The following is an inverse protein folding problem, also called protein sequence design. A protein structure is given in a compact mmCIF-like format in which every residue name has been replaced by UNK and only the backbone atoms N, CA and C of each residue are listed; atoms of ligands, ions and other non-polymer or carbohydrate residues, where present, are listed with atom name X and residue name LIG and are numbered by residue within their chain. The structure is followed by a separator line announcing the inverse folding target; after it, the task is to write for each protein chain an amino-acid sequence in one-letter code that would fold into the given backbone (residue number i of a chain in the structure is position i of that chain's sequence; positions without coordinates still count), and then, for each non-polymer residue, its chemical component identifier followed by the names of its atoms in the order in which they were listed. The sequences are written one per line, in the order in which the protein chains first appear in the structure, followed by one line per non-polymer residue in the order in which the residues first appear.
data_IF_959812615563
#
_entry.id   IF_959812615563
#
_cell.length_a   1.000
_cell.length_b   1.000
_cell.length_c   1.000
_cell.angle_alpha   90.00
_cell.angle_beta   90.00
_cell.angle_gamma   90.00
#
_symmetry.space_group_name_H-M   'P 1'
#
loop_
_entity.id
_entity.type
_entity.pdbx_description
1 polymer ?
#
# COMPACT_ATOMS: atom_id res chain seq x y z
N UNK A 1 -57.60 33.01 18.81
CA UNK A 1 -57.07 32.35 19.82
C UNK A 1 -56.47 31.35 19.96
N UNK A 2 -55.30 31.93 20.19
CA UNK A 2 -54.54 31.51 21.31
C UNK A 2 -54.50 30.67 21.62
N UNK A 3 -53.49 29.22 21.91
CA UNK A 3 -52.34 29.88 23.23
C UNK A 3 -51.36 28.19 22.71
N UNK A 4 -50.42 28.60 22.17
CA UNK A 4 -48.83 28.82 23.05
C UNK A 4 -48.72 28.35 24.40
N UNK A 5 -47.85 26.87 23.99
CA UNK A 5 -46.91 26.24 25.09
C UNK A 5 -45.77 26.32 25.05
N UNK A 6 -44.82 26.91 25.56
CA UNK A 6 -43.63 27.13 25.67
C UNK A 6 -42.29 26.06 26.12
N UNK A 7 -41.31 25.41 25.68
CA UNK A 7 -40.58 24.98 25.98
C UNK A 7 -39.31 26.07 26.55
N UNK A 8 -38.87 25.74 27.78
CA UNK A 8 -38.10 26.66 28.27
C UNK A 8 -36.62 26.12 27.70
N UNK A 9 -35.13 27.27 27.42
CA UNK A 9 -33.89 27.10 27.48
C UNK A 9 -33.69 27.12 28.95
N UNK A 10 -32.91 25.87 28.84
CA UNK A 10 -31.42 26.51 30.02
C UNK A 10 -30.34 25.67 29.71
N UNK A 11 -29.29 26.79 29.48
CA UNK A 11 -28.05 26.61 29.12
C UNK A 11 -27.34 26.20 30.50
N UNK A 12 -26.49 25.33 30.87
CA UNK A 12 -25.42 24.84 31.38
C UNK A 12 -24.13 24.34 30.86
N UNK A 13 -23.39 25.41 30.36
CA UNK A 13 -22.19 25.43 29.96
C UNK A 13 -21.78 24.24 30.82
N UNK A 14 -20.65 23.34 30.49
CA UNK A 14 -19.36 22.95 31.20
C UNK A 14 -18.13 22.31 29.96
N UNK A 15 -17.00 23.47 29.51
CA UNK A 15 -15.98 23.67 28.91
C UNK A 15 -15.74 22.32 29.93
N UNK A 16 -14.79 21.34 29.07
CA UNK A 16 -13.43 20.43 28.80
C UNK A 16 -12.77 20.72 27.87
N UNK A 17 -11.82 21.27 27.94
CA UNK A 17 -10.65 21.33 26.82
C UNK A 17 -10.14 20.11 27.40
N UNK A 18 -9.31 19.17 26.59
CA UNK A 18 -8.92 18.48 26.33
C UNK A 18 -7.75 18.91 25.12
N UNK A 19 -6.76 19.12 25.50
CA UNK A 19 -5.47 19.79 24.61
C UNK A 19 -5.08 18.22 24.38
N UNK A 20 -5.69 17.87 23.24
CA UNK A 20 -4.73 16.70 22.85
C UNK A 20 -3.20 17.48 21.86
N UNK A 21 -2.20 17.21 22.60
CA UNK A 21 -1.01 18.14 21.62
C UNK A 21 -0.58 16.54 21.20
N UNK A 22 -0.24 16.62 19.91
CA UNK A 22 0.25 15.78 18.97
C UNK A 22 1.77 16.36 19.04
N UNK A 23 2.35 15.81 19.79
CA UNK A 23 4.39 15.75 19.47
C UNK A 23 4.54 14.84 18.68
N UNK A 24 4.67 15.33 17.64
CA UNK A 24 5.19 14.72 16.53
C UNK A 24 7.17 15.11 16.38
N UNK A 25 7.47 14.59 17.62
CA UNK A 25 9.48 14.28 17.14
C UNK A 25 9.57 12.78 17.55
N UNK A 26 10.30 12.44 17.26
CA UNK A 26 11.75 11.69 17.36
C UNK A 26 11.66 10.14 16.62
N UNK A 27 12.61 10.20 15.89
CA UNK A 27 13.30 8.97 15.67
C UNK A 27 14.01 8.55 16.12
N UNK A 28 14.38 7.29 16.44
CA UNK A 28 15.19 6.15 17.12
C UNK A 28 16.48 6.16 16.39
N UNK A 29 17.57 6.37 16.21
CA UNK A 29 18.84 6.48 15.12
C UNK A 29 20.00 5.44 16.32
N UNK A 30 20.21 3.91 16.05
CA UNK A 30 20.66 3.31 16.83
C UNK A 30 22.57 3.52 17.44
N UNK A 31 22.42 4.40 18.49
CA UNK A 31 24.00 4.79 18.62
C UNK A 31 24.06 3.59 20.01
N UNK A 32 25.32 2.56 19.94
CA UNK A 32 25.54 1.73 20.86
C UNK A 32 26.38 2.51 21.87
N UNK A 33 26.79 2.39 22.68
CA UNK A 33 27.78 2.99 23.79
C UNK A 33 27.73 1.44 24.81
N UNK A 34 28.11 0.73 25.31
CA UNK A 34 28.28 0.35 26.55
C UNK A 34 29.38 0.50 27.81
N UNK A 35 29.10 0.75 28.65
CA UNK A 35 29.90 1.00 30.06
C UNK A 35 29.64 0.18 31.08
N UNK A 36 29.98 -0.84 31.16
CA UNK A 36 30.41 -1.42 32.55
C UNK A 36 31.35 -1.26 33.72
N UNK A 37 30.51 -1.58 34.68
CA UNK A 37 31.22 -0.83 36.24
C UNK A 37 31.51 -2.41 36.94
N UNK A 38 32.92 -2.34 37.55
CA UNK A 38 33.25 -3.53 37.91
C UNK A 38 32.87 -4.04 39.33
N UNK A 39 32.77 -5.16 39.69
CA UNK A 39 33.44 -5.83 41.19
C UNK A 39 33.29 -7.72 40.54
N UNK A 40 34.40 -8.19 41.11
CA UNK A 40 35.49 -8.49 41.77
C UNK A 40 35.89 -9.68 41.83
N UNK A 41 37.53 -10.08 42.31
CA UNK A 41 37.78 -11.06 42.83
C UNK A 41 39.33 -11.07 42.72
N UNK A 42 39.32 -11.58 43.51
CA UNK A 42 41.36 -12.10 44.52
C UNK A 42 42.39 -12.54 43.68
N UNK A 43 43.47 -11.94 43.97
CA UNK A 43 44.84 -12.13 43.89
C UNK A 43 45.08 -13.55 44.21
N UNK A 44 45.88 -14.01 43.58
CA UNK A 44 47.33 -14.82 43.94
C UNK A 44 48.66 -15.27 42.79
N UNK A 45 49.52 -15.11 43.52
CA UNK A 45 50.95 -14.33 42.90
C UNK A 45 51.75 -15.55 42.64
N UNK A 46 52.62 -15.79 41.48
CA UNK A 46 53.58 -16.48 40.97
C UNK A 46 54.54 -15.89 40.30
N UNK A 47 55.68 -15.72 40.74
CA UNK A 47 57.35 -15.02 40.25
C UNK A 47 57.37 -16.55 39.13
N UNK A 48 57.84 -16.33 38.49
CA UNK A 48 59.15 -15.26 37.47
C UNK A 48 59.14 -14.67 36.24
N UNK A 49 60.34 -13.94 35.40
CA UNK A 49 60.71 -14.25 34.29
C UNK A 49 60.49 -13.43 32.97
N UNK A 50 60.91 -12.37 32.95
CA UNK A 50 61.34 -11.53 31.59
C UNK A 50 60.60 -11.99 30.17
N UNK A 51 60.24 -11.37 29.99
CA UNK A 51 60.51 -11.21 28.70
C UNK A 51 59.32 -10.01 28.29
N UNK A 52 59.51 -8.86 27.61
CA UNK A 52 58.34 -7.47 27.46
C UNK A 52 58.46 -7.97 26.03
N UNK A 53 56.90 -7.37 25.65
CA UNK A 53 56.26 -7.11 24.15
C UNK A 53 55.15 -5.80 24.70
N UNK A 54 55.37 -4.70 25.30
CA UNK A 54 55.08 -3.73 25.02
C UNK A 54 54.58 -3.73 23.50
N UNK A 55 53.04 -3.86 22.80
CA UNK A 55 53.05 -3.61 21.38
C UNK A 55 53.00 -1.97 21.34
N UNK A 56 54.34 -1.60 20.77
CA UNK A 56 54.52 -0.22 20.84
C UNK A 56 53.45 0.43 19.22
N UNK A 57 52.80 1.29 19.78
CA UNK A 57 52.12 2.11 18.94
C UNK A 57 53.43 3.08 18.00
N UNK A 58 53.50 2.74 17.11
CA UNK A 58 54.77 3.46 16.37
C UNK A 58 53.86 4.28 15.72
N UNK A 59 54.16 5.50 15.88
CA UNK A 59 53.25 6.47 14.53
C UNK A 59 54.65 6.21 13.73
N UNK A 60 53.86 5.83 12.49
CA UNK A 60 54.63 5.99 11.07
C UNK A 60 54.49 7.44 10.07
N UNK A 61 55.64 8.18 11.17
CA UNK A 61 56.18 9.58 10.09
C UNK A 61 55.32 9.09 8.33
N UNK A 62 54.22 9.24 8.38
CA UNK A 62 54.09 9.15 6.57
C UNK A 62 54.99 10.51 6.15
N UNK A 63 55.87 10.24 4.93
CA UNK A 63 56.63 10.90 3.98
C UNK A 63 56.16 11.62 3.27
N UNK A 64 56.21 13.08 3.33
CA UNK A 64 55.54 14.01 2.55
C UNK A 64 55.08 13.69 0.96
N UNK A 65 56.01 12.94 0.55
CA UNK A 65 55.95 12.22 -0.53
C UNK A 65 54.69 10.89 -0.58
N UNK A 66 54.64 10.06 -0.13
CA UNK A 66 53.37 8.94 0.20
C UNK A 66 52.20 10.37 1.06
N UNK A 67 52.07 10.66 1.96
CA UNK A 67 51.19 11.48 1.93
C UNK A 67 50.87 12.29 0.66
N UNK A 68 51.30 12.60 -0.46
CA UNK A 68 51.07 13.43 -1.56
C UNK A 68 49.92 12.58 -2.40
N UNK A 69 50.66 11.46 -2.64
CA UNK A 69 50.48 9.86 -3.36
C UNK A 69 48.79 9.45 -2.92
N UNK A 70 48.98 9.34 -1.59
CA UNK A 70 47.75 9.36 -1.35
C UNK A 70 45.99 10.20 -1.01
N UNK A 71 46.65 11.47 -1.32
CA UNK A 71 46.07 12.32 -1.60
C UNK A 71 45.37 12.34 -2.97
N UNK A 72 46.54 12.13 -4.05
CA UNK A 72 46.08 12.45 -5.31
C UNK A 72 45.12 10.99 -5.11
N UNK A 73 45.50 9.92 -5.12
CA UNK A 73 44.32 8.65 -5.18
C UNK A 73 43.29 8.65 -4.40
N UNK A 74 43.07 9.58 -3.23
CA UNK A 74 42.15 10.01 -2.66
C UNK A 74 40.99 10.94 -3.34
N UNK A 75 41.25 11.68 -4.10
CA UNK A 75 40.96 13.09 -5.05
C UNK A 75 40.60 11.92 -6.05
N UNK A 76 41.37 10.92 -6.70
CA UNK A 76 40.63 10.07 -8.11
C UNK A 76 39.97 9.67 -7.43
N UNK A 77 39.96 8.96 -6.90
CA UNK A 77 39.04 8.41 -6.09
C UNK A 77 37.52 8.29 -5.77
N UNK A 78 37.73 9.46 -5.40
CA UNK A 78 36.41 11.00 -5.00
C UNK A 78 35.71 11.23 -6.07
N UNK A 79 36.48 11.51 -7.13
CA UNK A 79 36.15 12.27 -8.31
C UNK A 79 35.64 10.75 -9.36
N UNK A 80 36.40 10.09 -9.40
CA UNK A 80 35.91 8.72 -9.76
C UNK A 80 34.49 8.30 -9.08
N UNK A 81 33.90 8.22 -7.69
CA UNK A 81 32.70 7.89 -7.05
C UNK A 81 31.89 8.42 -7.74
N UNK A 82 32.38 9.65 -8.06
CA UNK A 82 31.16 11.16 -8.20
C UNK A 82 30.41 11.24 -9.76
N UNK A 83 31.81 10.61 -11.07
CA UNK A 83 31.20 10.39 -11.96
C UNK A 83 30.91 8.46 -12.25
N UNK A 84 30.60 8.03 -11.52
CA UNK A 84 30.09 6.73 -11.62
C UNK A 84 28.53 6.73 -11.01
N UNK A 85 28.53 7.98 -10.18
CA UNK A 85 26.37 8.33 -9.29
C UNK A 85 26.15 8.83 -10.47
N UNK A 86 27.20 10.22 -11.46
CA UNK A 86 26.11 10.39 -12.43
C UNK A 86 25.79 9.44 -13.19
N UNK A 87 26.74 8.74 -13.57
CA UNK A 87 26.95 7.51 -15.08
C UNK A 87 25.17 6.84 -14.01
N UNK A 88 25.27 6.39 -13.44
CA UNK A 88 24.32 5.70 -12.42
C UNK A 88 22.76 6.09 -12.76
N UNK A 89 23.22 7.38 -12.31
CA UNK A 89 21.79 8.37 -12.70
C UNK A 89 21.00 8.64 -13.76
N UNK A 90 22.22 8.47 -14.95
CA UNK A 90 21.88 8.70 -16.07
C UNK A 90 21.26 7.57 -16.81
N UNK A 91 21.88 6.50 -16.58
CA UNK A 91 21.74 5.42 -17.16
C UNK A 91 20.10 5.16 -16.24
N UNK A 92 19.60 5.10 -14.60
CA UNK A 92 18.30 4.72 -14.56
C UNK A 92 17.55 5.95 -15.60
N UNK A 93 17.94 7.05 -15.74
CA UNK A 93 16.87 8.43 -16.59
C UNK A 93 16.54 7.82 -17.88
N UNK A 94 18.26 7.18 -18.84
CA UNK A 94 17.66 6.93 -20.11
C UNK A 94 16.89 5.17 -20.18
N UNK A 95 17.17 4.67 -18.92
CA UNK A 95 15.92 3.32 -18.80
C UNK A 95 14.69 3.44 -18.75
N UNK A 96 14.70 4.15 -18.26
CA UNK A 96 12.54 4.94 -18.22
C UNK A 96 12.03 5.20 -19.61
N UNK A 97 13.20 5.62 -20.06
CA UNK A 97 12.27 5.78 -21.75
C UNK A 97 12.55 4.78 -22.90
N UNK A 98 13.57 3.51 -22.16
CA UNK A 98 13.74 2.77 -22.95
C UNK A 98 12.56 1.30 -22.56
N UNK A 99 12.99 1.20 -21.53
CA UNK A 99 11.68 0.38 -21.14
C UNK A 99 10.25 0.78 -21.20
N UNK A 100 9.17 0.27 -22.26
CA UNK A 100 7.77 0.09 -22.07
C UNK A 100 6.84 0.54 -19.98
N UNK A 101 6.64 1.22 -20.04
CA UNK A 101 5.90 1.33 -18.86
C UNK A 101 5.01 0.61 -18.92
N UNK A 102 4.44 -0.52 -17.57
CA UNK A 102 3.19 -1.50 -17.49
C UNK A 102 2.48 -0.67 -17.80
N UNK A 103 1.83 0.73 -17.55
CA UNK A 103 0.98 1.85 -17.51
C UNK A 103 1.52 2.23 -18.93
N UNK A 104 0.47 2.49 -19.87
CA UNK A 104 0.64 3.69 -21.02
C UNK A 104 -0.78 4.26 -21.37
N UNK A 105 -0.09 5.62 -21.30
CA UNK A 105 -1.05 6.76 -21.34
C UNK A 105 -1.87 6.86 -22.44
N UNK A 106 -3.20 6.34 -22.72
CA UNK A 106 -4.05 6.37 -23.51
C UNK A 106 -4.77 8.19 -23.84
N UNK A 107 -4.87 8.82 -22.49
CA UNK A 107 -5.00 10.42 -22.85
C UNK A 107 -3.89 11.13 -21.59
N UNK A 108 -4.24 12.59 -22.02
CA UNK A 108 -3.41 13.60 -20.98
C UNK A 108 -3.71 13.50 -19.55
N UNK A 109 -4.94 13.07 -19.11
CA UNK A 109 -5.13 12.54 -17.61
C UNK A 109 -3.81 11.32 -16.88
N UNK A 110 -4.26 10.59 -17.71
CA UNK A 110 -3.31 9.06 -17.90
C UNK A 110 -1.51 9.55 -17.60
N UNK A 111 -1.44 10.68 -18.42
CA UNK A 111 -0.10 11.16 -18.50
C UNK A 111 0.60 11.59 -17.74
N UNK A 112 0.13 12.70 -16.80
CA UNK A 112 0.31 13.49 -15.33
C UNK A 112 0.43 11.94 -14.12
N UNK A 113 -0.38 10.65 -14.49
CA UNK A 113 -0.56 10.28 -13.43
C UNK A 113 1.04 9.26 -13.67
N UNK A 114 1.26 8.60 -11.73
CA UNK A 114 2.35 8.66 -11.23
C UNK A 114 2.31 6.85 -10.58
N UNK A 115 2.78 5.85 -10.70
CA UNK A 115 2.40 4.52 -10.05
C UNK A 115 4.35 4.96 -8.72
N UNK A 116 3.57 4.25 -7.81
CA UNK A 116 4.92 3.90 -7.31
C UNK A 116 5.60 2.80 -7.46
N UNK A 117 6.99 2.55 -7.42
CA UNK A 117 8.43 0.88 -8.05
C UNK A 117 7.69 0.24 -6.61
N UNK A 118 6.61 -0.49 -7.02
CA UNK A 118 6.36 -1.94 -5.94
C UNK A 118 5.39 -2.77 -6.97
N UNK A 119 5.59 -4.01 -6.31
CA UNK A 119 5.25 -5.06 -6.70
C UNK A 119 3.69 -4.88 -7.17
N UNK A 120 3.70 -5.11 -8.52
CA UNK A 120 1.80 -5.38 -9.20
C UNK A 120 1.35 -6.73 -9.61
N UNK A 121 0.13 -6.66 -9.66
CA UNK A 121 -0.56 -7.53 -10.31
C UNK A 121 -0.09 -7.73 -11.88
N UNK A 122 0.18 -9.53 -11.83
CA UNK A 122 0.40 -9.68 -13.52
C UNK A 122 -0.72 -9.79 -14.13
N UNK A 123 -0.69 -8.80 -15.37
CA UNK A 123 -1.88 -8.55 -16.51
C UNK A 123 -0.70 -8.77 -17.76
N UNK A 124 -2.02 -9.21 -19.08
CA UNK A 124 -1.49 -8.80 -20.12
C UNK A 124 -2.82 -8.39 -20.16
N UNK A 125 -2.16 -6.81 -21.57
CA UNK A 125 -3.19 -6.13 -22.16
C UNK A 125 -3.90 -6.90 -23.33
N UNK A 126 -5.22 -7.03 -23.82
CA UNK A 126 -5.31 -7.65 -24.77
C UNK A 126 -5.99 -6.69 -25.50
N UNK A 127 -6.32 -5.58 -25.30
CA UNK A 127 -6.95 -5.09 -26.25
C UNK A 127 -7.00 -3.36 -25.54
N UNK A 128 -6.57 -2.35 -26.49
CA UNK A 128 -7.21 -0.78 -25.82
C UNK A 128 -7.56 0.03 -26.79
N UNK A 129 -8.49 0.68 -26.01
CA UNK A 129 -9.42 1.75 -26.44
C UNK A 129 -8.94 2.89 -26.44
N UNK A 130 -9.96 4.08 -26.76
CA UNK A 130 -9.46 5.38 -26.31
C UNK A 130 -9.91 5.86 -24.91
N UNK A 131 -11.03 4.83 -24.33
CA UNK A 131 -12.41 4.59 -23.22
C UNK A 131 -11.68 3.66 -22.17
N UNK A 132 -10.91 2.74 -22.64
CA UNK A 132 -11.07 1.73 -21.53
C UNK A 132 -9.18 0.38 -21.96
N UNK A 133 -9.42 -0.52 -21.35
CA UNK A 133 -8.25 -1.22 -21.60
C UNK A 133 -8.98 -2.60 -20.90
N UNK A 134 -8.31 -3.59 -22.39
CA UNK A 134 -9.28 -5.19 -21.37
C UNK A 134 -7.59 -5.64 -21.26
N UNK A 135 -7.67 -5.75 -20.36
CA UNK A 135 -6.30 -6.95 -19.40
C UNK A 135 -7.28 -8.37 -19.24
N UNK A 136 -6.35 -9.77 -19.30
CA UNK A 136 -6.28 -11.01 -18.81
C UNK A 136 -4.89 -11.02 -17.42
N UNK A 137 -6.36 -10.65 -16.19
CA UNK A 137 -5.31 -10.76 -15.02
C UNK A 137 -5.07 -12.25 -14.63
N UNK A 138 -3.31 -12.33 -14.68
CA UNK A 138 -3.14 -13.58 -14.12
C UNK A 138 -3.60 -14.42 -12.39
N UNK A 139 -4.14 -15.05 -11.95
CA UNK A 139 -4.20 -15.52 -10.69
C UNK A 139 -3.00 -15.05 -9.75
N UNK A 140 -3.63 -14.47 -8.35
CA UNK A 140 -3.09 -13.82 -7.21
C UNK A 140 -3.73 -13.91 -6.09
N UNK A 141 -3.26 -13.64 -4.80
CA UNK A 141 -3.44 -14.09 -3.62
C UNK A 141 -3.62 -12.51 -3.04
N UNK A 142 -5.03 -12.24 -1.92
CA UNK A 142 -5.01 -11.44 -1.50
C UNK A 142 -5.13 -11.37 -0.31
N UNK A 143 -4.78 -10.33 1.15
CA UNK A 143 -5.38 -10.61 2.43
C UNK A 143 -6.57 -9.64 2.46
N UNK A 144 -7.51 -10.06 2.62
CA UNK A 144 -8.86 -9.10 2.52
C UNK A 144 -9.46 -9.00 3.89
N UNK A 145 -10.32 -7.59 4.06
CA UNK A 145 -11.13 -7.77 5.30
C UNK A 145 -12.38 -6.72 4.90
N UNK A 146 -13.51 -6.63 6.16
CA UNK A 146 -14.86 -6.13 5.31
C UNK A 146 -14.42 -4.25 5.96
N UNK A 147 -14.88 -3.56 5.20
CA UNK A 147 -14.87 -2.29 6.06
C UNK A 147 -15.66 -1.80 6.79
N UNK A 148 -15.70 -1.53 7.82
CA UNK A 148 -16.45 -1.15 8.85
C UNK A 148 -17.04 0.60 8.45
N UNK A 149 -18.33 0.44 8.20
CA UNK A 149 -18.96 1.56 8.15
C UNK A 149 -20.65 1.04 7.56
N UNK A 150 -21.48 1.52 7.28
CA UNK A 150 -23.13 1.60 7.68
C UNK A 150 -23.63 1.86 5.75
N UNK A 151 -22.53 2.68 5.40
CA UNK A 151 -23.39 3.02 4.10
C UNK A 151 -21.80 3.95 2.91
N UNK A 152 -21.80 3.19 1.89
CA UNK A 152 -20.83 3.82 0.88
C UNK A 152 -19.28 3.84 1.45
N UNK A 153 -18.37 4.70 0.28
CA UNK A 153 -17.01 4.46 0.32
C UNK A 153 -16.52 5.34 1.70
N UNK A 154 -16.96 4.81 2.45
CA UNK A 154 -15.99 5.72 4.11
C UNK A 154 -14.47 6.17 3.96
N UNK A 155 -14.35 6.98 4.04
CA UNK A 155 -12.46 7.56 4.68
C UNK A 155 -11.97 7.09 6.09
N UNK A 156 -12.77 6.95 6.97
CA UNK A 156 -12.85 6.65 8.47
C UNK A 156 -12.54 4.86 7.97
N UNK A 157 -14.00 3.88 7.62
CA UNK A 157 -13.83 2.89 6.97
C UNK A 157 -12.26 2.43 6.40
N UNK A 158 -12.30 3.08 5.43
CA UNK A 158 -10.83 2.85 4.85
C UNK A 158 -9.96 2.63 5.73
N UNK A 159 -9.70 3.85 5.90
CA UNK A 159 -8.23 4.11 7.33
C UNK A 159 -8.46 3.00 8.34
N UNK A 160 -9.40 2.11 8.82
CA UNK A 160 -9.14 1.48 9.92
C UNK A 160 -9.44 -0.29 9.23
N UNK A 161 -9.50 -0.58 7.76
CA UNK A 161 -9.32 -1.63 7.00
C UNK A 161 -8.03 -1.35 6.59
N UNK A 162 -7.11 -0.55 5.86
CA UNK A 162 -6.02 -0.18 5.48
C UNK A 162 -4.66 -0.45 6.81
N UNK A 163 -5.29 -0.08 8.11
CA UNK A 163 -4.36 -0.52 9.39
C UNK A 163 -4.26 -1.77 9.67
N UNK A 164 -5.75 -2.35 9.64
CA UNK A 164 -5.88 -4.12 9.64
C UNK A 164 -4.62 -4.62 8.90
N UNK A 165 -4.89 -4.42 7.57
CA UNK A 165 -4.07 -5.24 6.56
C UNK A 165 -2.88 -5.21 6.80
N UNK A 166 -2.41 -3.73 6.63
CA UNK A 166 -0.93 -3.25 7.34
C UNK A 166 -0.02 -3.69 8.80
N UNK A 167 -1.19 -3.88 9.26
CA UNK A 167 -0.53 -5.04 10.69
C UNK A 167 -0.20 -6.22 9.97
N UNK A 168 -1.30 -7.09 9.63
CA UNK A 168 -1.00 -8.42 9.16
C UNK A 168 0.53 -8.28 8.38
N UNK A 169 0.57 -7.66 7.42
CA UNK A 169 1.87 -7.52 6.69
C UNK A 169 2.82 -7.41 7.21
N UNK A 170 2.97 -6.14 8.32
CA UNK A 170 3.91 -5.90 9.33
C UNK A 170 4.24 -6.59 10.42
N UNK A 171 3.54 -8.08 10.62
CA UNK A 171 4.15 -8.83 11.63
C UNK A 171 2.88 -9.59 11.91
N UNK A 172 1.91 -8.84 12.51
CA UNK A 172 0.59 -9.53 13.04
C UNK A 172 0.12 -10.56 12.43
N UNK A 173 0.73 -11.84 11.76
CA UNK A 173 0.58 -12.94 11.58
C UNK A 173 1.22 -13.97 12.55
N UNK A 174 1.03 -15.07 11.89
CA UNK A 174 1.42 -16.56 13.07
C UNK A 174 2.74 -16.61 13.26
N UNK A 175 3.59 -16.16 12.04
CA UNK A 175 5.18 -16.36 12.17
C UNK A 175 6.01 -15.17 12.32
N UNK A 176 5.30 -14.13 12.78
CA UNK A 176 5.89 -12.68 12.74
C UNK A 176 6.80 -12.41 11.77
N UNK A 177 6.33 -12.72 10.66
CA UNK A 177 7.02 -12.59 8.90
C UNK A 177 7.12 -10.61 9.11
N UNK A 178 8.11 -9.62 8.44
CA UNK A 178 7.44 -9.14 7.90
C UNK A 178 7.68 -8.95 6.06
N UNK A 179 6.17 -8.84 5.13
CA UNK A 179 5.64 -8.64 4.14
C UNK A 179 6.32 -7.66 3.41
N UNK A 180 6.69 -7.40 1.99
CA UNK A 180 6.77 -5.97 1.38
C UNK A 180 5.09 -5.52 0.67
N UNK A 181 5.24 -4.51 1.04
CA UNK A 181 3.80 -3.68 0.43
C UNK A 181 3.68 -3.90 -1.45
N UNK A 182 2.55 -4.22 -1.58
CA UNK A 182 2.56 -4.19 -3.10
C UNK A 182 1.35 -2.95 -3.50
N UNK A 183 1.16 -2.90 -4.85
CA UNK A 183 0.19 -2.00 -5.19
C UNK A 183 -0.74 -3.28 -6.53
N UNK A 184 -2.03 -2.73 -6.34
CA UNK A 184 -2.84 -1.47 -5.88
C UNK A 184 -3.17 -1.94 -4.61
N UNK A 185 -3.74 -1.00 -3.63
CA UNK A 185 -4.80 -1.60 -2.89
C UNK A 185 -6.53 -1.79 -3.50
N UNK A 186 -7.06 -3.05 -3.53
CA UNK A 186 -8.18 -3.34 -4.28
C UNK A 186 -9.50 -2.88 -3.34
N UNK A 187 -10.48 -2.35 -3.35
CA UNK A 187 -11.73 -1.85 -3.21
C UNK A 187 -12.81 -2.44 -3.41
N UNK A 188 -13.93 -3.55 -3.56
CA UNK A 188 -15.24 -3.91 -4.28
C UNK A 188 -16.09 -3.84 -3.45
N UNK A 189 -17.28 -3.47 -3.63
CA UNK A 189 -18.65 -3.58 -3.77
C UNK A 189 -18.71 -5.43 -3.75
N UNK A 190 -19.72 -5.85 -1.98
CA UNK A 190 -19.81 -6.87 -2.03
C UNK A 190 -21.80 -6.48 -1.73
N UNK A 191 -22.66 -6.80 -3.08
CA UNK A 191 -23.85 -7.30 -2.72
C UNK A 191 -23.71 -7.99 -1.60
N UNK A 192 -24.67 -7.32 -0.66
CA UNK A 192 -25.52 -8.45 0.42
C UNK A 192 -26.63 -9.26 -0.74
N UNK A 193 -26.24 -10.37 -1.11
CA UNK A 193 -26.86 -11.37 -1.23
C UNK A 193 -27.61 -11.89 -0.10
N UNK A 194 -28.47 -10.95 0.19
CA UNK A 194 -29.48 -11.52 1.95
C UNK A 194 -29.77 -13.54 1.25
N UNK A 195 -28.77 -13.94 2.50
CA UNK A 195 -29.10 -15.27 2.78
C UNK A 195 -30.19 -15.46 2.34
N UNK A 196 -30.93 -15.99 1.63
CA UNK A 196 -32.33 -16.62 1.78
C UNK A 196 -32.45 -17.93 2.80
N UNK A 197 -31.99 -17.55 3.92
CA UNK A 197 -32.46 -18.91 4.65
C UNK A 197 -34.17 -19.40 4.58
N UNK A 198 -33.76 -20.48 4.10
CA UNK A 198 -35.30 -21.32 4.02
C UNK A 198 -35.31 -21.11 5.43
N UNK A 199 -36.62 -20.53 5.69
CA UNK A 199 -37.77 -21.43 6.48
C UNK A 199 -37.46 -21.42 7.83
N UNK A 200 -37.93 -20.29 8.61
CA UNK A 200 -38.39 -21.14 10.15
C UNK A 200 -38.56 -19.28 10.84
N UNK A 201 -40.03 -18.91 10.41
CA UNK A 201 -40.84 -18.14 11.94
C UNK A 201 -40.61 -16.34 11.49
N UNK A 202 -41.79 -16.21 10.54
CA UNK A 202 -41.55 -14.66 10.22
C UNK A 202 -41.49 -13.66 11.10
N UNK A 203 -39.79 -13.28 10.99
CA UNK A 203 -39.67 -11.72 11.69
C UNK A 203 -39.69 -10.55 10.74
N UNK A 204 -40.53 -9.58 11.62
CA UNK A 204 -40.64 -8.44 11.06
C UNK A 204 -39.67 -7.69 10.90
N UNK A 205 -39.01 -7.78 9.08
CA UNK A 205 -38.00 -7.13 8.75
C UNK A 205 -38.58 -5.86 8.39
N UNK A 206 -38.10 -5.18 8.89
CA UNK A 206 -37.82 -3.38 8.78
C UNK A 206 -36.93 -3.37 7.43
N UNK A 207 -37.39 -3.01 5.92
CA UNK A 207 -36.27 -2.87 5.00
C UNK A 207 -34.87 -2.12 5.40
N UNK A 208 -34.50 -3.58 5.28
CA UNK A 208 -32.98 -3.70 5.52
C UNK A 208 -32.59 -2.77 4.06
N UNK A 209 -32.20 -1.45 4.76
CA UNK A 209 -31.59 -0.52 3.76
C UNK A 209 -30.33 -1.29 3.00
N UNK A 210 -30.37 -1.65 1.32
CA UNK A 210 -29.11 -2.28 0.70
C UNK A 210 -27.96 -1.90 1.19
N UNK A 211 -27.37 -2.88 2.20
CA UNK A 211 -26.17 -2.66 3.34
C UNK A 211 -25.00 -3.46 2.02
N UNK A 212 -24.72 -2.67 0.97
CA UNK A 212 -23.31 -2.55 0.10
C UNK A 212 -22.47 -2.47 1.21
N UNK A 213 -22.01 -3.42 1.45
CA UNK A 213 -20.33 -3.41 2.45
C UNK A 213 -19.44 -3.53 1.28
N UNK A 214 -18.49 -2.70 1.64
CA UNK A 214 -17.36 -2.76 1.07
C UNK A 214 -16.17 -3.44 1.69
N UNK A 215 -15.33 -4.51 0.57
CA UNK A 215 -14.33 -4.71 1.25
C UNK A 215 -12.86 -4.47 0.68
N UNK A 216 -11.98 -4.36 1.14
CA UNK A 216 -10.77 -4.35 1.27
C UNK A 216 -9.60 -5.08 1.06
N UNK A 217 -8.67 -5.41 0.27
CA UNK A 217 -8.06 -6.05 -0.60
C UNK A 217 -6.68 -5.78 -0.40
N UNK A 218 -5.22 -5.85 -0.01
CA UNK A 218 -4.03 -6.19 -0.54
C UNK A 218 -3.47 -7.40 -1.77
N UNK A 219 -3.20 -7.11 -2.31
CA UNK A 219 -2.39 -7.76 -3.50
C UNK A 219 -1.06 -8.27 -2.53
N UNK A 220 -1.09 -9.74 -2.14
CA UNK A 220 0.03 -10.38 -2.07
C UNK A 220 1.46 -10.41 -2.54
N UNK A 221 2.88 -10.44 -2.02
CA UNK A 221 3.92 -9.97 -3.19
C UNK A 221 3.81 -11.68 -3.57
N UNK A 222 3.81 -12.00 -4.66
CA UNK A 222 3.83 -13.19 -5.66
C UNK A 222 4.58 -14.39 -5.18
N UNK A 223 6.06 -13.82 -4.06
CA UNK A 223 6.66 -14.75 -3.90
C UNK A 223 6.22 -15.68 -3.03
N UNK A 224 5.25 -15.75 -2.02
CA UNK A 224 4.45 -16.19 -1.01
C UNK A 224 4.02 -17.57 -2.02
N UNK A 225 3.00 -17.18 -2.85
CA UNK A 225 1.53 -18.02 -3.46
C UNK A 225 0.95 -18.28 -2.44
N UNK A 226 0.77 -19.63 -2.47
CA UNK A 226 0.02 -20.38 -1.41
C UNK A 226 0.61 -20.79 -0.10
N UNK A 227 1.43 -19.99 0.10
CA UNK A 227 2.53 -20.37 2.07
C UNK A 227 2.29 -18.91 2.60
N UNK A 228 1.26 -18.53 2.34
CA UNK A 228 1.54 -17.09 2.99
C UNK A 228 0.74 -17.41 4.74
N UNK A 229 1.39 -16.41 5.46
CA UNK A 229 1.44 -16.85 6.82
C UNK A 229 -0.03 -16.90 7.62
N UNK A 230 -0.50 -17.26 8.54
CA UNK A 230 -1.68 -17.25 8.94
C UNK A 230 -2.00 -16.00 9.25
N UNK A 231 -3.09 -14.72 9.50
CA UNK A 231 -3.22 -13.71 10.00
C UNK A 231 -3.73 -13.97 11.71
N UNK A 232 -3.46 -13.03 12.28
CA UNK A 232 -3.31 -12.89 13.78
C UNK A 232 -4.74 -12.64 14.04
N UNK A 233 -5.35 -11.73 13.18
CA UNK A 233 -6.43 -11.21 13.25
C UNK A 233 -7.66 -12.07 12.57
N UNK A 234 -8.92 -12.40 12.92
CA UNK A 234 -9.36 -13.20 12.67
C UNK A 234 -10.80 -12.30 11.23
N UNK A 235 -10.95 -11.47 11.52
CA UNK A 235 -11.09 -10.01 10.43
C UNK A 235 -10.68 -10.49 9.15
N UNK A 236 -9.05 -10.56 8.89
CA UNK A 236 -8.48 -10.60 8.10
C UNK A 236 -8.67 -12.21 7.26
N UNK A 237 -9.08 -12.12 6.23
CA UNK A 237 -8.87 -13.38 5.24
C UNK A 237 -8.08 -13.59 4.17
N UNK A 238 -7.47 -14.70 3.87
CA UNK A 238 -6.57 -14.98 2.88
C UNK A 238 -7.32 -15.60 1.91
N UNK A 239 -7.16 -14.96 0.68
CA UNK A 239 -7.87 -15.84 -0.46
C UNK A 239 -7.21 -15.81 -1.84
N UNK A 240 -7.43 -16.75 -2.50
CA UNK A 240 -7.21 -16.86 -3.99
C UNK A 240 -8.28 -16.10 -4.72
N UNK A 241 -7.53 -15.45 -5.66
CA UNK A 241 -8.71 -14.44 -6.76
C UNK A 241 -7.83 -15.18 -8.32
N UNK A 242 -8.73 -16.23 -8.78
CA UNK A 242 -8.60 -16.78 -9.68
C UNK A 242 -8.06 -15.60 -10.94
N UNK A 243 -7.48 -16.15 -12.12
CA UNK A 243 -7.53 -15.89 -13.20
C UNK A 243 -8.56 -14.65 -13.81
N UNK A 244 -9.14 -14.02 -14.76
CA UNK A 244 -10.03 -13.19 -15.00
C UNK A 244 -9.56 -12.49 -15.98
N UNK A 245 -10.40 -11.62 -16.62
CA UNK A 245 -10.66 -10.81 -17.70
C UNK A 245 -11.30 -9.70 -16.99
N UNK A 246 -10.55 -8.58 -17.06
CA UNK A 246 -11.47 -7.24 -16.27
C UNK A 246 -11.08 -5.92 -17.70
N UNK A 247 -12.41 -5.19 -17.87
CA UNK A 247 -12.13 -4.02 -18.52
C UNK A 247 -11.36 -2.46 -17.84
N UNK A 248 -10.84 -1.96 -17.85
CA UNK A 248 -10.86 -0.65 -16.72
C UNK A 248 -10.10 0.53 -17.32
N UNK A 249 -10.67 1.57 -16.77
CA UNK A 249 -10.42 2.40 -16.60
C UNK A 249 -9.52 3.18 -15.48
N UNK A 250 -8.71 4.25 -15.98
CA UNK A 250 -8.18 5.04 -15.13
C UNK A 250 -8.52 6.27 -14.56
N UNK A 251 -8.21 6.69 -13.79
CA UNK A 251 -8.53 8.36 -13.44
C UNK A 251 -7.77 8.94 -12.38
N UNK A 252 -7.87 10.24 -12.14
CA UNK A 252 -6.99 10.88 -11.33
C UNK A 252 -7.77 11.17 -9.86
N UNK A 253 -7.06 12.07 -8.94
CA UNK A 253 -7.81 12.55 -8.04
C UNK A 253 -8.03 11.36 -6.87
N UNK A 254 -9.25 11.95 -5.81
CA UNK A 254 -9.97 11.41 -5.14
C UNK A 254 -10.96 10.20 -5.66
N UNK A 255 -10.60 9.37 -4.62
CA UNK A 255 -11.94 8.03 -5.28
C UNK A 255 -13.07 7.96 -3.70
N UNK A 256 -14.06 8.85 -4.57
CA UNK A 256 -15.62 8.51 -4.06
C UNK A 256 -16.40 8.08 -4.48
N UNK A 257 -18.11 7.68 -3.87
CA UNK A 257 -18.97 7.21 -4.55
C UNK A 257 -19.37 7.56 -5.63
N UNK A 258 -19.63 9.21 -5.57
CA UNK A 258 -20.09 9.76 -7.08
C UNK A 258 -18.99 9.55 -8.07
N UNK A 259 -17.99 9.59 -7.75
CA UNK A 259 -16.51 9.68 -9.08
C UNK A 259 -16.87 7.98 -9.86
N UNK A 260 -16.78 7.02 -7.92
CA UNK A 260 -16.83 5.66 -8.76
C UNK A 260 -17.69 5.29 -9.38
N UNK A 261 -18.87 5.71 -9.16
CA UNK A 261 -20.32 5.35 -10.06
C UNK A 261 -20.25 5.78 -10.88
N UNK A 262 -19.94 7.38 -11.19
CA UNK A 262 -20.04 7.67 -12.73
C UNK A 262 -19.01 7.55 -13.87
N UNK A 263 -17.19 7.30 -13.15
CA UNK A 263 -16.64 6.10 -14.37
C UNK A 263 -17.21 4.98 -14.31
N UNK A 264 -17.88 3.51 -13.26
CA UNK A 264 -18.48 2.74 -13.93
C UNK A 264 -19.46 2.60 -15.23
N UNK A 265 -20.32 3.91 -14.55
CA UNK A 265 -21.44 4.08 -15.45
C UNK A 265 -20.90 4.29 -16.99
N UNK A 266 -19.63 5.16 -17.01
CA UNK A 266 -18.99 5.37 -18.21
C UNK A 266 -18.30 4.14 -18.83
N UNK A 267 -17.91 3.25 -17.93
CA UNK A 267 -16.69 1.63 -18.49
C UNK A 267 -17.86 0.61 -18.75
N UNK A 268 -19.82 0.92 -18.35
CA UNK A 268 -20.51 -0.20 -18.91
C UNK A 268 -21.28 0.54 -20.27
N UNK A 269 -21.41 1.94 -20.16
CA UNK A 269 -21.53 2.19 -21.56
C UNK A 269 -20.67 1.96 -22.87
N UNK A 270 -19.38 2.49 -22.29
CA UNK A 270 -18.38 1.92 -23.30
C UNK A 270 -18.22 0.60 -23.61
N UNK A 271 -18.66 -0.52 -22.93
CA UNK A 271 -18.39 -1.98 -23.08
C UNK A 271 -19.75 -2.43 -23.66
N UNK A 272 -20.90 -1.72 -23.99
CA UNK A 272 -22.16 -2.22 -24.76
C UNK A 272 -22.14 -2.35 -26.12
N UNK A 273 -21.00 -0.90 -26.68
CA UNK A 273 -20.24 -0.89 -28.07
C UNK A 273 -19.31 -1.59 -28.09
N UNK A 274 -19.14 -2.48 -27.28
CA UNK A 274 -17.44 -3.09 -27.64
C UNK A 274 -17.88 -4.55 -28.63
N UNK A 275 -16.93 -4.74 -29.42
CA UNK A 275 -17.58 -6.22 -30.46
C UNK A 275 -17.09 -7.72 -30.03
N UNK A 276 -16.83 -7.65 -29.20
CA UNK A 276 -15.38 -8.56 -28.45
C UNK A 276 -15.88 -9.14 -27.17
N UNK A 277 -16.04 -7.82 -26.09
CA UNK A 277 -15.80 -8.15 -24.67
C UNK A 277 -17.78 -7.59 -24.19
N UNK A 278 -18.53 -8.07 -23.14
CA UNK A 278 -19.05 -7.28 -22.39
C UNK A 278 -19.01 -7.98 -21.01
N UNK A 279 -19.86 -6.94 -20.04
CA UNK A 279 -19.92 -6.70 -18.69
C UNK A 279 -20.39 -8.29 -18.38
N UNK A 280 -19.88 -8.93 -17.20
CA UNK A 280 -20.16 -9.88 -17.00
C UNK A 280 -21.77 -9.71 -16.00
N UNK A 281 -22.86 -10.14 -16.00
CA UNK A 281 -24.46 -9.73 -15.28
C UNK A 281 -23.98 -9.95 -13.80
N UNK A 282 -25.04 -9.23 -13.39
CA UNK A 282 -24.36 -8.75 -11.87
C UNK A 282 -22.72 -8.81 -11.37
N UNK A 283 -22.08 -7.99 -12.07
CA UNK A 283 -20.49 -7.66 -11.73
C UNK A 283 -20.40 -6.74 -10.64
N UNK A 284 -19.79 -6.54 -10.01
CA UNK A 284 -19.12 -5.62 -8.81
C UNK A 284 -18.35 -4.87 -9.44
N UNK A 285 -18.16 -3.49 -9.09
CA UNK A 285 -17.26 -2.37 -9.17
C UNK A 285 -15.99 -3.04 -9.04
N UNK A 286 -14.54 -2.96 -9.06
CA UNK A 286 -13.39 -3.22 -8.21
C UNK A 286 -13.00 -1.43 -8.45
N UNK A 287 -12.56 -0.72 -7.35
CA UNK A 287 -11.26 -0.03 -7.38
C UNK A 287 -10.23 -0.07 -7.13
N UNK A 288 -9.37 0.43 -8.27
CA UNK A 288 -7.80 -0.36 -7.99
C UNK A 288 -7.00 1.25 -7.16
N UNK A 289 -6.45 1.50 -6.11
CA UNK A 289 -6.08 2.58 -5.50
C UNK A 289 -3.98 2.53 -5.67
N UNK A 290 -3.16 3.23 -6.48
CA UNK A 290 -1.82 2.69 -6.65
C UNK A 290 -1.31 3.80 -5.63
N UNK A 291 -1.40 4.57 -5.78
CA UNK A 291 -0.59 5.59 -4.57
C UNK A 291 -0.80 6.04 -3.45
N UNK A 292 0.06 6.10 -2.68
CA UNK A 292 0.33 6.55 -0.95
C UNK A 292 -0.72 7.71 -0.98
N UNK A 293 -1.08 7.97 0.58
CA UNK A 293 -2.15 8.88 0.88
C UNK A 293 -1.36 10.41 0.80
N UNK A 294 -0.18 10.66 0.23
CA UNK A 294 0.88 12.36 0.56
C UNK A 294 1.12 12.05 -1.02
N UNK A 295 0.77 11.20 -2.23
CA UNK A 295 0.69 11.44 -3.51
C UNK A 295 -0.14 13.16 -4.16
N UNK A 296 0.21 13.72 -4.67
CA UNK A 296 -0.59 15.17 -4.73
C UNK A 296 -1.89 14.26 -6.18
N UNK A 297 -3.14 14.65 -5.70
CA UNK A 297 -4.26 14.56 -5.90
C UNK A 297 -4.64 13.92 -7.52
N UNK A 298 -4.11 14.93 -8.10
CA UNK A 298 -4.00 15.07 -10.08
C UNK A 298 -2.57 14.36 -10.43
N UNK A 299 -2.00 13.76 -9.87
CA UNK A 299 -0.89 12.59 -10.23
C UNK A 299 -1.31 11.37 -9.99
N UNK A 300 -2.43 11.15 -9.10
CA UNK A 300 -2.86 9.83 -8.50
C UNK A 300 -3.36 8.73 -10.04
N UNK A 301 -2.94 7.53 -9.82
CA UNK A 301 -3.31 6.63 -10.54
C UNK A 301 -4.75 5.66 -9.60
N UNK A 302 -5.77 6.05 -10.00
CA UNK A 302 -6.64 5.10 -9.65
C UNK A 302 -7.46 4.76 -10.90
N UNK A 303 -7.97 3.00 -10.58
CA UNK A 303 -8.71 2.61 -11.77
C UNK A 303 -9.71 1.88 -11.30
N UNK A 304 -11.20 2.09 -12.34
CA UNK A 304 -12.37 1.72 -11.94
C UNK A 304 -12.00 0.50 -12.70
N UNK A 305 -12.51 -1.24 -12.36
CA UNK A 305 -12.40 -2.22 -13.60
C UNK A 305 -14.33 -2.66 -13.09
N UNK A 306 -14.20 -3.60 -14.27
CA UNK A 306 -15.70 -4.50 -14.59
C UNK A 306 -15.21 -5.91 -14.84
N UNK A 307 -15.45 -7.06 -14.60
CA UNK A 307 -15.15 -8.60 -15.18
C UNK A 307 -16.23 -8.69 -16.17
N UNK A 308 -15.16 -8.99 -17.08
CA UNK A 308 -15.47 -9.12 -18.84
C UNK A 308 -15.83 -10.59 -19.40
N UNK A 309 -16.27 -10.67 -20.25
CA UNK A 309 -16.17 -12.17 -20.89
C UNK A 309 -16.76 -12.01 -22.57
N UNK A 310 -16.04 -13.17 -22.83
CA UNK A 310 -16.48 -12.65 -24.45
C UNK A 310 -17.81 -12.93 -24.96
N UNK A 311 -18.17 -12.36 -26.11
CA UNK A 311 -19.31 -12.49 -26.59
C UNK A 311 -19.52 -13.22 -27.53
N UNK A 312 -17.94 -14.38 -28.05
CA UNK A 312 -18.17 -15.53 -28.86
C UNK A 312 -18.16 -16.80 -27.88
N UNK A 313 -18.42 -16.88 -26.71
CA UNK A 313 -18.39 -18.14 -25.72
C UNK A 313 -20.40 -18.59 -25.93
#
# INVERSE_FOLDING_TARGET
MMIATASSLSLLSSSSHHKFSVDLCSYPKPYRRCSIFCSGVRTARVMDMDRATRRRRQSRHLSATEARVSLVLALASQASSASQRLLADLAVETAKYVFPKRFNSSNLEEAFMSVPDLETMNFRVLSRTDKYEIRQVEPYYVAETTMPGETGFDFYGASRSFNVLAEYLFGKNTVNEQMEMTTPVVTRKVQSVGEKMEMTTPVITSKAKDQSQWRMSFVMPSKYGSNLPFPKDPSVKIQEVPGKVVAVVAFSGYVNDEEVERREQELRRALQYDNKFRARDGVSVEVAQYNPPFTLPFTRRNEVSLEVESKED
#
